data_IF_097748208348
#
_entry.id   IF_097748208348
#
_cell.length_a   1.000
_cell.length_b   1.000
_cell.length_c   1.000
_cell.angle_alpha   90.00
_cell.angle_beta   90.00
_cell.angle_gamma   90.00
#
_symmetry.space_group_name_H-M   'P 1'
#
loop_
_entity.id
_entity.type
_entity.pdbx_description
1 polymer ?
#
# COMPACT_ATOMS: atom_id res chain seq x y z
N UNK A 1 68.34 -5.84 23.26
CA UNK A 1 68.38 -7.18 23.12
C UNK A 1 67.23 -7.65 22.59
N UNK A 2 67.53 -7.95 21.33
CA UNK A 2 67.64 -9.08 20.64
C UNK A 2 66.23 -9.64 20.21
N UNK A 3 65.93 -8.62 18.51
CA UNK A 3 64.97 -9.45 17.63
C UNK A 3 64.86 -10.71 17.25
N UNK A 4 64.14 -11.29 17.22
CA UNK A 4 64.34 -12.91 16.00
C UNK A 4 62.75 -12.64 15.70
N UNK A 5 63.48 -12.36 13.88
CA UNK A 5 62.36 -12.56 13.27
C UNK A 5 62.57 -14.26 12.83
N UNK A 6 61.48 -14.82 12.64
CA UNK A 6 61.42 -16.15 12.03
C UNK A 6 60.47 -16.33 10.62
N UNK A 7 61.13 -15.82 9.84
CA UNK A 7 60.29 -15.96 8.48
C UNK A 7 60.52 -17.71 8.06
N UNK A 8 58.84 -18.49 8.57
CA UNK A 8 58.71 -19.80 7.85
C UNK A 8 58.56 -19.64 6.80
N UNK A 9 59.30 -19.76 5.69
CA UNK A 9 58.90 -19.98 4.18
C UNK A 9 58.19 -21.64 4.61
N UNK A 10 57.01 -21.51 4.23
CA UNK A 10 56.56 -23.16 4.00
C UNK A 10 56.68 -23.35 2.33
N UNK A 11 57.60 -24.52 2.98
CA UNK A 11 57.94 -24.77 0.97
C UNK A 11 56.56 -25.74 1.26
N UNK A 12 55.67 -25.58 0.38
CA UNK A 12 54.82 -26.63 0.05
C UNK A 12 55.51 -27.68 -0.79
N UNK A 13 55.02 -29.03 -0.82
CA UNK A 13 55.83 -29.57 -0.77
C UNK A 13 55.08 -30.23 -2.70
N UNK A 14 56.13 -30.02 -3.30
CA UNK A 14 55.41 -30.52 -5.08
C UNK A 14 54.69 -31.49 -5.17
N UNK A 15 54.66 -32.45 -4.09
CA UNK A 15 53.47 -33.53 -4.53
C UNK A 15 52.05 -33.33 -3.57
N UNK A 16 51.58 -32.40 -3.04
CA UNK A 16 50.72 -31.21 -2.62
C UNK A 16 50.28 -30.61 -3.54
N UNK A 17 51.18 -29.70 -4.55
CA UNK A 17 50.75 -29.25 -5.68
C UNK A 17 50.11 -29.48 -6.63
N UNK A 18 50.35 -30.97 -6.84
CA UNK A 18 50.20 -32.06 -7.89
C UNK A 18 48.63 -32.58 -7.83
N UNK A 19 48.29 -32.90 -6.58
CA UNK A 19 47.15 -33.55 -5.92
C UNK A 19 46.19 -32.43 -6.07
N UNK A 20 46.49 -30.88 -6.17
CA UNK A 20 45.44 -30.12 -6.11
C UNK A 20 45.29 -29.94 -7.71
N UNK A 21 45.59 -29.89 -9.13
CA UNK A 21 45.47 -30.23 -9.91
C UNK A 21 44.94 -31.20 -10.97
N UNK A 22 44.89 -32.44 -10.28
CA UNK A 22 44.01 -33.80 -10.88
C UNK A 22 42.89 -34.37 -10.55
N UNK A 23 41.63 -33.28 -10.15
CA UNK A 23 40.51 -33.91 -9.97
C UNK A 23 39.76 -33.86 -11.05
N UNK A 24 40.30 -34.07 -11.91
CA UNK A 24 39.44 -34.86 -12.98
C UNK A 24 38.98 -35.86 -13.03
N UNK A 25 37.35 -35.44 -12.62
CA UNK A 25 36.17 -36.29 -12.27
C UNK A 25 35.78 -36.19 -13.39
N UNK A 26 35.41 -37.20 -14.47
CA UNK A 26 34.90 -37.07 -15.64
C UNK A 26 33.35 -36.60 -15.37
N UNK A 27 33.16 -35.51 -16.39
CA UNK A 27 32.02 -35.38 -16.20
C UNK A 27 31.12 -36.45 -16.98
N UNK A 28 29.65 -36.44 -15.82
CA UNK A 28 28.77 -36.97 -16.58
C UNK A 28 27.49 -36.46 -16.79
N UNK A 29 26.83 -37.06 -17.50
CA UNK A 29 25.71 -36.16 -17.97
C UNK A 29 24.44 -36.21 -16.44
N UNK A 30 24.04 -34.99 -17.25
CA UNK A 30 23.58 -34.09 -15.80
C UNK A 30 24.43 -33.15 -14.71
N UNK A 31 25.29 -33.53 -15.44
CA UNK A 31 26.31 -32.53 -14.43
C UNK A 31 26.37 -31.06 -14.34
N UNK A 32 26.56 -30.13 -13.56
CA UNK A 32 26.16 -28.70 -13.84
C UNK A 32 27.52 -28.42 -13.67
N UNK A 33 28.63 -28.03 -14.31
CA UNK A 33 30.07 -27.16 -14.02
C UNK A 33 30.17 -26.01 -14.67
N UNK A 34 30.65 -24.83 -14.29
CA UNK A 34 31.30 -24.14 -14.79
C UNK A 34 32.60 -23.91 -16.06
N UNK A 35 32.13 -23.05 -17.47
CA UNK A 35 33.40 -23.02 -18.29
C UNK A 35 33.61 -22.06 -18.47
N UNK A 36 34.96 -21.76 -19.21
CA UNK A 36 35.03 -20.41 -19.79
C UNK A 36 34.80 -20.10 -21.30
N UNK A 37 34.36 -18.96 -22.01
CA UNK A 37 34.13 -18.91 -23.45
C UNK A 37 35.03 -18.88 -23.76
N UNK A 38 35.69 -19.45 -24.78
CA UNK A 38 36.89 -19.93 -25.55
C UNK A 38 36.61 -19.02 -27.09
N UNK A 39 35.38 -19.60 -27.89
CA UNK A 39 35.29 -19.25 -29.06
C UNK A 39 33.34 -19.19 -29.25
N UNK A 40 32.90 -18.35 -29.99
CA UNK A 40 31.48 -18.15 -30.36
C UNK A 40 31.42 -18.41 -31.91
N UNK A 41 30.75 -19.25 -32.25
CA UNK A 41 30.82 -20.12 -33.75
C UNK A 41 29.52 -20.07 -34.44
N UNK A 42 29.22 -19.49 -35.76
CA UNK A 42 27.44 -20.38 -36.37
C UNK A 42 27.05 -21.40 -35.61
N UNK A 43 27.59 -22.73 -35.10
CA UNK A 43 27.23 -23.46 -34.53
C UNK A 43 27.31 -23.46 -33.05
N UNK A 44 27.68 -22.50 -32.36
CA UNK A 44 27.46 -22.46 -30.52
C UNK A 44 28.55 -21.75 -30.12
N UNK A 45 28.72 -21.93 -29.46
CA UNK A 45 29.71 -21.68 -28.01
C UNK A 45 30.49 -22.67 -27.53
N UNK A 46 31.71 -22.35 -27.88
CA UNK A 46 32.98 -23.37 -27.65
C UNK A 46 33.37 -22.99 -25.73
N UNK A 47 33.39 -23.98 -24.92
CA UNK A 47 34.09 -23.74 -23.43
C UNK A 47 35.16 -24.46 -23.26
N UNK A 48 36.18 -23.87 -22.31
CA UNK A 48 37.20 -24.34 -21.60
C UNK A 48 36.84 -24.61 -20.60
N UNK A 49 37.13 -25.79 -20.01
CA UNK A 49 36.76 -26.28 -18.16
C UNK A 49 38.32 -26.64 -17.71
N UNK A 50 39.91 -26.39 -18.22
CA UNK A 50 40.99 -26.75 -18.11
C UNK A 50 41.12 -28.07 -18.35
N UNK A 51 40.63 -28.78 -18.65
CA UNK A 51 40.94 -30.10 -19.08
C UNK A 51 40.98 -30.48 -20.56
N UNK A 52 41.43 -31.68 -20.59
CA UNK A 52 41.61 -32.26 -22.44
C UNK A 52 40.55 -32.37 -23.20
N UNK A 53 39.52 -31.66 -22.64
CA UNK A 53 38.43 -32.05 -23.86
C UNK A 53 37.40 -29.81 -23.75
N UNK A 54 36.48 -30.09 -24.90
CA UNK A 54 36.13 -28.74 -25.14
C UNK A 54 34.68 -28.81 -25.07
N UNK A 55 33.58 -28.12 -24.24
CA UNK A 55 32.44 -28.24 -24.09
C UNK A 55 31.81 -27.22 -25.68
N UNK A 56 30.51 -27.84 -26.20
CA UNK A 56 29.73 -26.92 -27.49
C UNK A 56 28.52 -26.85 -26.83
N UNK A 57 28.47 -25.73 -26.85
CA UNK A 57 26.46 -25.31 -26.56
C UNK A 57 26.57 -25.18 -27.62
N UNK A 58 25.32 -25.66 -28.28
CA UNK A 58 24.77 -25.60 -29.37
C UNK A 58 23.85 -24.34 -29.03
N UNK A 59 23.31 -23.48 -30.64
CA UNK A 59 22.31 -22.37 -30.65
C UNK A 59 21.15 -22.90 -29.71
N UNK A 60 20.77 -23.92 -30.29
CA UNK A 60 19.55 -24.35 -29.40
C UNK A 60 19.41 -24.27 -28.27
N UNK A 61 20.28 -24.31 -27.76
CA UNK A 61 20.60 -24.89 -25.94
C UNK A 61 21.13 -23.25 -25.20
N UNK A 62 20.99 -22.23 -25.85
CA UNK A 62 21.67 -20.72 -25.04
C UNK A 62 20.08 -19.78 -25.34
N UNK A 63 19.08 -20.18 -25.70
CA UNK A 63 17.86 -19.33 -25.85
C UNK A 63 17.56 -18.81 -24.26
N UNK A 64 17.74 -18.61 -23.15
CA UNK A 64 17.66 -17.76 -22.20
C UNK A 64 18.66 -16.49 -22.32
N UNK A 65 19.76 -16.58 -22.49
CA UNK A 65 20.85 -15.59 -22.95
C UNK A 65 20.58 -14.67 -24.30
N UNK A 66 19.93 -15.52 -25.28
CA UNK A 66 19.50 -14.05 -26.30
C UNK A 66 18.52 -13.87 -25.40
N UNK A 67 17.51 -14.22 -25.06
CA UNK A 67 16.01 -13.39 -24.67
C UNK A 67 16.68 -12.67 -23.79
N UNK A 68 17.18 -12.43 -23.04
CA UNK A 68 17.59 -12.07 -22.09
C UNK A 68 18.90 -10.33 -22.32
N UNK A 69 19.57 -10.71 -23.74
CA UNK A 69 20.15 -9.49 -24.51
C UNK A 69 19.68 -8.93 -25.14
N UNK A 70 18.27 -9.11 -25.77
CA UNK A 70 17.37 -8.52 -26.60
C UNK A 70 17.91 -8.40 -28.07
N UNK A 71 18.76 -9.48 -28.41
CA UNK A 71 19.83 -9.65 -29.96
C UNK A 71 19.10 -10.58 -30.44
N UNK A 72 19.09 -10.68 -31.75
CA UNK A 72 18.99 -11.22 -32.77
C UNK A 72 20.17 -12.11 -33.11
N UNK A 73 21.55 -11.81 -33.11
CA UNK A 73 22.34 -12.92 -33.12
C UNK A 73 23.49 -13.01 -32.01
N UNK A 74 23.73 -14.18 -32.46
CA UNK A 74 24.21 -15.47 -31.22
C UNK A 74 25.80 -14.78 -30.65
N UNK A 75 26.34 -13.62 -31.59
CA UNK A 75 27.58 -13.11 -31.47
C UNK A 75 27.31 -11.99 -30.29
N UNK A 76 26.81 -11.41 -29.92
CA UNK A 76 26.72 -9.89 -29.35
C UNK A 76 26.28 -10.09 -27.76
N UNK A 77 25.69 -11.36 -27.25
CA UNK A 77 25.85 -11.63 -26.29
C UNK A 77 26.63 -12.14 -24.97
N UNK A 78 27.90 -12.80 -25.39
CA UNK A 78 28.70 -13.62 -24.44
C UNK A 78 29.69 -13.09 -24.87
N UNK A 79 30.77 -13.04 -24.11
CA UNK A 79 32.28 -11.99 -24.17
C UNK A 79 32.98 -13.16 -24.28
N UNK A 80 34.11 -13.53 -24.72
CA UNK A 80 35.01 -14.54 -24.78
C UNK A 80 36.18 -14.11 -23.49
N UNK A 81 36.89 -15.12 -22.27
CA UNK A 81 36.60 -15.48 -21.77
C UNK A 81 35.26 -15.12 -20.60
N UNK A 82 34.55 -14.98 -20.78
CA UNK A 82 33.71 -15.09 -19.50
C UNK A 82 32.91 -16.11 -18.87
N UNK A 83 32.89 -16.55 -17.34
CA UNK A 83 32.81 -18.12 -16.94
C UNK A 83 31.20 -17.75 -16.97
N UNK A 84 30.44 -19.24 -17.50
CA UNK A 84 28.98 -19.30 -17.20
C UNK A 84 28.90 -21.31 -17.12
N UNK A 85 27.99 -21.07 -16.34
CA UNK A 85 27.18 -22.49 -16.06
C UNK A 85 26.66 -22.98 -17.38
N UNK A 86 27.16 -24.23 -16.90
CA UNK A 86 26.41 -25.39 -18.22
C UNK A 86 26.27 -26.65 -17.71
N UNK A 87 25.15 -27.30 -18.07
CA UNK A 87 25.01 -28.59 -17.81
C UNK A 87 25.34 -29.82 -18.76
N UNK A 88 25.49 -30.81 -18.57
CA UNK A 88 26.53 -32.01 -19.36
C UNK A 88 25.19 -32.51 -20.27
N UNK A 89 25.01 -33.00 -21.36
CA UNK A 89 24.12 -33.12 -21.85
C UNK A 89 24.55 -34.98 -22.52
N UNK A 90 25.95 -35.02 -23.00
CA UNK A 90 26.32 -35.99 -23.25
C UNK A 90 27.57 -36.61 -23.57
N UNK A 91 27.59 -37.52 -23.48
CA UNK A 91 29.47 -37.93 -22.57
C UNK A 91 30.15 -37.71 -24.30
N UNK A 92 31.11 -37.58 -23.84
CA UNK A 92 32.32 -37.31 -24.60
C UNK A 92 31.96 -37.94 -25.84
N UNK A 93 31.84 -37.11 -27.21
CA UNK A 93 32.06 -37.36 -28.48
C UNK A 93 33.49 -38.00 -28.91
N UNK A 94 33.24 -38.70 -30.39
CA UNK A 94 34.69 -39.28 -30.90
C UNK A 94 35.59 -38.25 -31.54
N UNK A 95 35.26 -36.73 -31.35
CA UNK A 95 35.86 -35.59 -31.67
C UNK A 95 36.45 -35.33 -30.77
N UNK A 96 36.00 -35.36 -29.13
CA UNK A 96 36.73 -34.97 -27.99
C UNK A 96 35.61 -33.52 -27.32
N UNK A 97 34.76 -33.55 -28.36
CA UNK A 97 33.51 -32.53 -28.11
C UNK A 97 32.64 -32.99 -26.48
N UNK A 98 32.32 -32.22 -25.98
CA UNK A 98 30.99 -32.39 -24.56
C UNK A 98 30.04 -31.79 -24.90
N UNK A 99 28.86 -32.00 -25.05
CA UNK A 99 27.28 -31.09 -25.51
C UNK A 99 27.08 -30.96 -24.73
N UNK A 100 26.58 -29.79 -24.12
CA UNK A 100 26.39 -28.88 -23.21
C UNK A 100 24.98 -27.98 -23.57
N UNK A 101 24.50 -27.72 -22.61
CA UNK A 101 23.27 -26.60 -22.57
C UNK A 101 23.00 -25.12 -21.28
N UNK A 102 23.05 -24.33 -21.77
CA UNK A 102 23.39 -23.47 -20.87
C UNK A 102 21.95 -23.43 -20.07
N UNK A 103 20.64 -23.39 -20.87
CA UNK A 103 19.28 -23.55 -20.78
C UNK A 103 19.01 -24.39 -19.61
N UNK A 104 19.10 -25.70 -19.81
CA UNK A 104 19.34 -26.71 -18.61
C UNK A 104 19.59 -26.31 -17.14
N UNK A 105 20.96 -25.68 -17.24
CA UNK A 105 21.66 -25.59 -16.38
C UNK A 105 21.24 -23.89 -15.54
N UNK A 106 20.73 -23.08 -15.73
CA UNK A 106 19.96 -22.15 -15.93
C UNK A 106 18.44 -22.63 -15.03
N UNK A 107 17.74 -23.61 -15.78
CA UNK A 107 16.39 -23.70 -15.19
C UNK A 107 16.63 -25.01 -13.80
N UNK A 108 18.37 -25.64 -14.10
CA UNK A 108 17.62 -26.20 -12.37
C UNK A 108 18.68 -25.46 -11.55
N UNK A 109 19.17 -24.56 -11.84
CA UNK A 109 19.39 -23.29 -10.68
C UNK A 109 18.08 -22.99 -10.48
N UNK A 110 17.33 -22.35 -11.39
CA UNK A 110 16.06 -22.06 -11.38
C UNK A 110 14.63 -22.82 -10.34
N UNK A 111 14.94 -23.94 -10.50
CA UNK A 111 14.04 -24.85 -9.50
C UNK A 111 14.75 -24.77 -8.14
N UNK A 112 15.86 -24.68 -7.62
CA UNK A 112 16.72 -24.65 -6.70
C UNK A 112 16.23 -23.10 -6.20
N UNK A 113 16.15 -21.99 -7.18
CA UNK A 113 15.74 -20.25 -6.40
C UNK A 113 14.29 -20.96 -5.91
N UNK A 114 13.34 -21.75 -6.84
CA UNK A 114 11.90 -21.64 -6.51
C UNK A 114 11.89 -22.44 -5.59
N UNK A 115 12.23 -23.53 -5.08
CA UNK A 115 11.91 -23.93 -3.49
C UNK A 115 13.00 -23.15 -2.56
N UNK A 116 13.69 -22.89 -2.39
CA UNK A 116 14.26 -21.74 -1.66
C UNK A 116 13.03 -20.77 -1.28
N UNK A 117 12.57 -20.16 -2.47
CA UNK A 117 11.42 -18.91 -2.46
C UNK A 117 10.38 -19.95 -1.98
N UNK A 118 9.61 -20.79 -1.67
CA UNK A 118 8.91 -21.97 -1.30
C UNK A 118 8.94 -21.80 0.03
N UNK A 119 10.13 -22.08 0.53
CA UNK A 119 10.24 -22.20 2.35
C UNK A 119 10.35 -20.95 2.56
N UNK A 120 11.18 -19.91 1.84
CA UNK A 120 11.44 -18.90 2.88
C UNK A 120 10.30 -17.59 2.97
N UNK A 121 9.46 -17.96 1.87
CA UNK A 121 8.50 -17.03 1.30
C UNK A 121 8.82 -15.91 0.45
N UNK A 122 10.26 -15.44 -0.02
CA UNK A 122 10.55 -14.81 -0.65
C UNK A 122 9.80 -14.69 -2.01
N UNK A 123 9.56 -13.03 -2.91
CA UNK A 123 9.36 -12.51 -3.38
C UNK A 123 10.05 -12.75 -4.97
N UNK A 124 9.98 -13.04 -5.73
CA UNK A 124 10.95 -13.40 -6.59
C UNK A 124 10.01 -12.52 -7.94
N UNK A 125 11.01 -11.86 -8.60
CA UNK A 125 10.42 -11.39 -10.38
C UNK A 125 10.92 -12.47 -11.40
N UNK A 126 9.62 -12.13 -12.12
CA UNK A 126 9.68 -12.88 -13.39
C UNK A 126 9.03 -12.30 -14.53
N UNK A 127 9.61 -12.28 -15.76
CA UNK A 127 9.28 -11.52 -16.91
C UNK A 127 7.91 -13.07 -17.36
N UNK A 128 6.74 -12.04 -18.46
CA UNK A 128 5.69 -12.76 -18.75
C UNK A 128 6.31 -13.18 -20.00
N UNK A 129 6.04 -14.08 -20.61
CA UNK A 129 6.41 -15.50 -21.78
C UNK A 129 5.41 -15.52 -22.82
N UNK A 130 4.26 -15.79 -22.40
CA UNK A 130 3.12 -16.60 -22.90
C UNK A 130 1.71 -15.78 -21.95
N UNK A 131 0.67 -15.93 -23.42
CA UNK A 131 -0.60 -16.11 -22.23
C UNK A 131 -1.43 -17.49 -22.61
N UNK A 132 -1.97 -18.10 -21.52
CA UNK A 132 -2.74 -18.96 -21.63
C UNK A 132 -4.41 -18.92 -21.40
N UNK A 133 -5.65 -19.56 -21.93
CA UNK A 133 -6.70 -19.17 -21.38
C UNK A 133 -7.29 -19.05 -19.92
N UNK A 134 -5.75 -19.86 -19.25
CA UNK A 134 -6.41 -20.29 -17.43
C UNK A 134 -5.19 -19.00 -16.94
N UNK A 135 -4.16 -18.50 -17.50
CA UNK A 135 -3.55 -17.44 -16.85
C UNK A 135 -2.06 -17.33 -18.20
N UNK A 136 -1.19 -16.61 -17.05
CA UNK A 136 -0.06 -16.34 -17.86
C UNK A 136 1.09 -17.20 -17.58
N UNK A 137 2.09 -17.07 -18.37
CA UNK A 137 3.02 -18.15 -18.31
C UNK A 137 4.62 -16.83 -18.08
N UNK A 138 5.04 -17.20 -17.13
CA UNK A 138 6.12 -16.49 -16.60
C UNK A 138 7.76 -17.58 -16.64
N UNK A 139 8.33 -16.26 -17.20
CA UNK A 139 9.64 -17.02 -16.74
C UNK A 139 10.28 -16.48 -15.33
N UNK A 140 11.16 -17.67 -14.84
CA UNK A 140 11.52 -17.13 -13.37
C UNK A 140 12.88 -17.73 -13.31
N UNK A 141 13.99 -17.35 -13.58
CA UNK A 141 15.44 -17.38 -13.98
C UNK A 141 15.30 -19.31 -14.41
N UNK A 142 15.10 -18.86 -15.58
CA UNK A 142 14.93 -20.18 -16.60
C UNK A 142 13.76 -20.90 -16.68
N UNK A 143 13.11 -20.62 -15.79
CA UNK A 143 11.93 -22.01 -15.45
C UNK A 143 10.82 -21.22 -16.07
N UNK A 144 9.81 -21.74 -16.29
CA UNK A 144 8.54 -21.45 -17.27
C UNK A 144 7.55 -21.92 -16.22
N UNK A 145 7.12 -20.64 -15.47
CA UNK A 145 5.92 -20.77 -14.32
C UNK A 145 4.87 -20.28 -14.72
N UNK A 146 3.71 -20.63 -14.28
CA UNK A 146 2.35 -20.63 -14.43
C UNK A 146 1.41 -19.86 -13.35
N UNK A 147 0.92 -18.64 -13.54
CA UNK A 147 0.19 -17.58 -12.91
C UNK A 147 -1.11 -18.07 -13.21
N UNK A 148 -2.50 -18.57 -12.56
CA UNK A 148 -3.57 -18.46 -12.73
C UNK A 148 -4.01 -16.85 -12.78
N UNK A 149 -4.88 -16.98 -13.60
CA UNK A 149 -6.30 -16.11 -13.52
C UNK A 149 -6.60 -15.09 -12.16
N UNK A 150 -6.97 -16.10 -11.41
CA UNK A 150 -7.53 -15.87 -10.03
C UNK A 150 -6.61 -15.19 -9.41
N UNK A 151 -5.21 -15.45 -9.37
CA UNK A 151 -4.15 -15.28 -8.53
C UNK A 151 -3.05 -13.94 -8.96
N UNK A 152 -3.77 -13.35 -9.87
CA UNK A 152 -2.98 -12.15 -11.31
C UNK A 152 -4.25 -10.60 -10.23
N UNK A 153 -3.37 -9.87 -10.17
CA UNK A 153 -3.98 -8.22 -9.83
C UNK A 153 -4.11 -7.50 -10.67
N UNK A 154 -3.34 -7.57 -11.64
CA UNK A 154 -3.50 -6.73 -13.02
C UNK A 154 -4.72 -7.81 -14.09
N UNK A 155 -4.90 -6.73 -14.79
CA UNK A 155 -5.77 -7.47 -15.99
C UNK A 155 -5.07 -8.10 -17.07
N UNK A 156 -5.23 -9.14 -17.69
CA UNK A 156 -4.46 -9.71 -19.07
C UNK A 156 -5.12 -8.50 -20.61
N UNK A 157 -4.42 -8.37 -21.09
CA UNK A 157 -4.69 -7.72 -22.27
C UNK A 157 -4.90 -9.36 -23.54
N UNK A 158 -5.84 -9.57 -23.28
CA UNK A 158 -6.27 -10.34 -24.64
C UNK A 158 -7.00 -9.97 -25.87
N UNK A 159 -6.32 -10.12 -26.60
CA UNK A 159 -6.49 -9.67 -28.06
C UNK A 159 -7.90 -9.93 -28.83
N UNK A 160 -7.72 -11.27 -28.32
CA UNK A 160 -9.25 -11.87 -28.69
C UNK A 160 -10.76 -11.90 -28.05
N UNK A 161 -10.38 -11.50 -27.31
CA UNK A 161 -11.68 -11.16 -26.36
C UNK A 161 -12.65 -9.84 -27.01
N UNK A 162 -12.25 -8.99 -28.12
CA UNK A 162 -12.56 -8.06 -29.01
C UNK A 162 -13.94 -8.58 -29.78
N UNK A 163 -13.67 -9.71 -30.12
CA UNK A 163 -14.75 -10.47 -31.55
C UNK A 163 -16.13 -10.68 -30.97
N UNK A 164 -16.27 -11.00 -29.70
CA UNK A 164 -17.20 -11.66 -28.83
C UNK A 164 -18.59 -11.00 -28.41
N UNK A 165 -17.83 -9.56 -28.03
CA UNK A 165 -18.94 -8.38 -26.84
C UNK A 165 -19.15 -7.14 -27.49
N UNK A 166 -19.84 -7.46 -28.44
CA UNK A 166 -20.68 -6.29 -29.56
C UNK A 166 -22.13 -6.42 -28.88
N UNK A 167 -22.59 -6.09 -27.31
CA UNK A 167 -23.30 -5.92 -26.97
C UNK A 167 -23.10 -5.36 -25.40
N UNK A 168 -23.51 -3.68 -25.33
CA UNK A 168 -23.61 -3.06 -23.81
C UNK A 168 -22.21 -2.95 -23.65
N UNK A 169 -21.50 -1.78 -23.92
CA UNK A 169 -20.81 -0.17 -23.87
C UNK A 169 -21.63 0.90 -23.50
N UNK A 170 -22.34 1.02 -22.67
CA UNK A 170 -23.28 2.08 -21.96
C UNK A 170 -22.12 2.87 -20.71
N UNK A 171 -21.61 4.18 -21.36
CA UNK A 171 -21.31 4.81 -20.80
C UNK A 171 -20.68 5.06 -19.17
N UNK A 172 -20.15 5.32 -19.10
CA UNK A 172 -19.28 5.87 -17.46
C UNK A 172 -18.24 5.26 -17.36
N UNK A 173 -16.95 5.67 -17.61
CA UNK A 173 -15.81 6.04 -16.68
C UNK A 173 -14.66 6.09 -17.43
N UNK A 174 -14.34 7.54 -17.47
CA UNK A 174 -13.03 8.16 -18.04
C UNK A 174 -11.81 6.60 -16.95
N UNK A 175 -11.40 6.02 -17.37
CA UNK A 175 -9.83 5.65 -16.37
C UNK A 175 -8.98 5.46 -17.94
N UNK A 176 -7.84 6.08 -17.64
CA UNK A 176 -6.61 5.43 -18.29
C UNK A 176 -6.71 4.20 -18.59
N UNK A 177 -7.06 3.71 -19.52
CA UNK A 177 -7.18 2.28 -19.66
C UNK A 177 -5.88 1.10 -20.47
N UNK A 178 -4.63 2.17 -20.78
CA UNK A 178 -3.42 1.57 -21.24
C UNK A 178 -2.51 1.12 -20.26
N UNK A 179 -2.32 1.24 -19.30
CA UNK A 179 -2.06 0.93 -18.24
C UNK A 179 -2.17 -0.26 -17.53
N UNK A 180 -3.30 -1.28 -17.70
CA UNK A 180 -3.58 -2.36 -16.26
C UNK A 180 -3.51 -3.68 -17.41
N UNK A 181 -2.79 -3.86 -18.21
CA UNK A 181 -2.71 -4.92 -19.23
C UNK A 181 -1.29 -5.37 -18.82
N UNK A 182 -1.14 -6.76 -19.09
CA UNK A 182 0.47 -7.07 -19.56
C UNK A 182 0.44 -7.31 -20.87
N UNK A 183 1.59 -6.96 -20.93
CA UNK A 183 2.77 -7.50 -22.19
C UNK A 183 3.81 -8.57 -22.08
N UNK A 184 4.18 -8.92 -23.52
CA UNK A 184 5.35 -9.76 -23.81
C UNK A 184 6.51 -9.34 -22.70
N UNK A 185 7.06 -9.89 -21.80
CA UNK A 185 8.27 -9.09 -21.27
C UNK A 185 7.51 -8.26 -20.12
N UNK A 186 6.87 -8.05 -19.72
CA UNK A 186 6.85 -7.34 -18.23
C UNK A 186 7.21 -8.12 -17.54
N UNK A 187 7.62 -7.13 -16.08
CA UNK A 187 8.35 -7.77 -14.92
C UNK A 187 7.14 -8.02 -14.13
N UNK A 188 6.87 -8.91 -13.68
CA UNK A 188 6.12 -9.47 -12.47
C UNK A 188 6.28 -9.75 -10.98
N UNK A 189 6.55 -9.05 -10.07
CA UNK A 189 7.00 -9.62 -8.51
C UNK A 189 5.56 -10.95 -8.29
N UNK A 190 6.16 -11.74 -8.12
CA UNK A 190 5.79 -12.49 -8.14
C UNK A 190 5.94 -14.18 -6.61
N UNK A 191 5.19 -14.17 -5.78
CA UNK A 191 5.18 -15.56 -4.50
C UNK A 191 5.09 -16.79 -5.18
N UNK A 192 5.74 -18.04 -4.78
CA UNK A 192 5.71 -19.19 -4.95
C UNK A 192 4.79 -19.66 -4.14
N UNK A 193 3.81 -20.76 -4.81
CA UNK A 193 2.60 -21.34 -4.31
C UNK A 193 3.05 -22.92 -4.46
N UNK A 194 3.39 -23.15 -5.38
CA UNK A 194 3.55 -24.81 -5.64
C UNK A 194 5.23 -25.08 -6.15
N UNK A 195 5.99 -25.41 -6.46
CA UNK A 195 7.03 -26.02 -7.05
C UNK A 195 7.57 -27.43 -7.02
N UNK A 196 6.95 -28.14 -7.96
CA UNK A 196 6.95 -29.41 -8.14
C UNK A 196 8.16 -30.05 -9.40
N UNK A 197 9.38 -30.08 -8.72
CA UNK A 197 10.31 -30.31 -10.32
C UNK A 197 9.94 -31.79 -10.98
N UNK A 198 9.14 -32.85 -10.09
CA UNK A 198 9.04 -34.15 -10.93
C UNK A 198 8.00 -33.98 -12.10
N UNK A 199 7.47 -33.00 -11.85
CA UNK A 199 5.97 -32.74 -12.49
C UNK A 199 6.09 -31.68 -13.45
N UNK A 200 7.38 -31.09 -13.21
CA UNK A 200 7.78 -29.76 -14.14
C UNK A 200 6.50 -28.70 -13.92
N UNK A 201 6.51 -28.53 -12.69
CA UNK A 201 4.73 -27.95 -12.23
C UNK A 201 5.21 -26.99 -11.24
N UNK A 202 5.27 -25.49 -12.03
CA UNK A 202 5.58 -24.23 -10.83
C UNK A 202 3.99 -23.74 -11.04
N UNK A 203 3.61 -23.01 -9.77
CA UNK A 203 2.60 -21.97 -9.57
C UNK A 203 2.83 -20.72 -8.92
N UNK A 204 2.49 -19.74 -9.54
CA UNK A 204 3.06 -18.28 -8.75
C UNK A 204 1.79 -17.76 -8.39
N UNK A 205 1.90 -17.02 -7.67
CA UNK A 205 0.75 -15.53 -7.43
C UNK A 205 0.95 -13.90 -7.56
N UNK A 206 0.82 -13.43 -8.23
CA UNK A 206 1.28 -11.72 -7.80
C UNK A 206 0.29 -11.22 -6.72
N UNK A 207 -1.24 -11.70 -6.40
CA UNK A 207 -1.72 -11.54 -5.24
C UNK A 207 -1.19 -11.71 -3.77
N UNK A 208 -0.61 -12.84 -3.76
CA UNK A 208 0.29 -12.65 -2.56
C UNK A 208 0.94 -12.20 -2.48
N UNK A 209 2.33 -12.02 -3.39
CA UNK A 209 3.46 -10.83 -3.56
C UNK A 209 2.86 -9.88 -2.93
N UNK A 210 2.07 -8.85 -3.79
CA UNK A 210 1.32 -7.84 -3.78
C UNK A 210 0.85 -7.46 -1.88
N UNK A 211 0.51 -8.56 -1.72
CA UNK A 211 -0.45 -8.55 -0.36
C UNK A 211 1.00 -8.33 0.71
N UNK A 212 1.79 -9.16 0.78
CA UNK A 212 3.07 -9.09 1.49
C UNK A 212 3.74 -8.07 1.04
N UNK A 213 4.13 -7.59 0.04
CA UNK A 213 5.15 -6.08 -0.24
C UNK A 213 3.92 -5.04 0.64
N UNK A 214 2.63 -5.00 -0.20
CA UNK A 214 1.72 -3.98 1.09
C UNK A 214 1.94 -4.13 2.87
N UNK A 215 1.61 -5.25 3.32
CA UNK A 215 1.69 -5.82 4.74
C UNK A 215 3.67 -5.07 5.01
N UNK A 216 4.36 -5.72 4.41
CA UNK A 216 5.96 -5.08 5.14
C UNK A 216 5.82 -3.48 4.81
N UNK A 217 5.12 -2.78 3.82
CA UNK A 217 4.98 -1.39 3.33
C UNK A 217 4.28 -0.53 4.62
N UNK A 218 3.46 -1.46 5.03
CA UNK A 218 1.95 -0.90 6.64
C UNK A 218 2.88 -0.93 7.57
N UNK A 219 3.87 -1.73 7.60
CA UNK A 219 4.68 -1.97 9.03
C UNK A 219 5.77 -0.17 9.16
N UNK A 220 6.37 -0.42 7.90
CA UNK A 220 7.62 0.76 7.63
C UNK A 220 6.85 1.76 8.12
N UNK A 221 5.59 2.39 7.09
CA UNK A 221 4.74 3.38 7.39
C UNK A 221 4.38 3.58 8.78
N UNK A 222 3.70 3.06 9.49
CA UNK A 222 3.19 2.47 11.16
C UNK A 222 4.46 3.08 12.11
N UNK A 223 5.48 2.40 11.93
CA UNK A 223 7.04 2.91 12.31
C UNK A 223 7.58 3.92 12.31
N UNK A 224 7.53 4.71 11.11
CA UNK A 224 7.48 6.27 10.67
C UNK A 224 6.84 7.17 11.06
N UNK A 225 5.47 6.68 11.39
CA UNK A 225 4.12 7.46 11.90
C UNK A 225 4.40 8.02 13.63
N UNK A 226 4.60 9.13 14.08
CA UNK A 226 4.41 9.80 15.25
C UNK A 226 3.06 9.95 15.65
N UNK A 227 2.75 9.86 17.09
CA UNK A 227 1.62 10.68 17.75
C UNK A 227 1.74 12.15 17.83
N UNK A 228 1.02 12.85 17.31
CA UNK A 228 0.87 14.28 17.33
C UNK A 228 0.94 14.86 16.29
N UNK A 229 1.76 14.14 15.16
CA UNK A 229 1.71 14.87 13.30
C UNK A 229 0.69 15.05 12.86
N UNK A 230 0.50 15.94 12.15
CA UNK A 230 -0.64 16.16 11.60
C UNK A 230 -0.37 15.52 9.61
N UNK A 231 -0.97 14.78 8.97
CA UNK A 231 -0.79 14.16 7.34
C UNK A 231 -1.94 14.32 6.70
N UNK A 232 -2.20 15.13 5.51
CA UNK A 232 -2.83 14.76 4.28
C UNK A 232 -2.82 13.30 4.34
N UNK A 233 -4.49 12.47 3.94
CA UNK A 233 -5.27 11.95 3.78
C UNK A 233 -6.39 11.43 2.57
N UNK A 234 -6.00 10.24 2.29
CA UNK A 234 -7.59 10.29 1.59
C UNK A 234 -8.88 9.24 2.26
N UNK A 235 -9.84 9.69 2.13
CA UNK A 235 -11.10 9.11 2.34
C UNK A 235 -11.33 7.61 1.64
N UNK A 236 -11.01 6.90 2.32
CA UNK A 236 -11.06 5.29 1.39
C UNK A 236 -12.73 4.60 1.61
N UNK A 237 -12.83 5.07 2.75
CA UNK A 237 -14.62 4.66 3.34
C UNK A 237 -15.03 5.03 4.29
N UNK A 238 -16.39 5.11 4.51
CA UNK A 238 -17.53 5.33 5.34
C UNK A 238 -17.99 4.00 6.40
N UNK A 239 -18.05 4.31 7.54
CA UNK A 239 -18.88 3.34 8.63
C UNK A 239 -19.90 3.69 9.37
N UNK A 240 -20.21 2.92 10.19
CA UNK A 240 -21.42 3.71 11.01
C UNK A 240 -20.68 4.34 12.20
N UNK A 241 -19.95 4.08 12.80
CA UNK A 241 -18.43 4.02 13.34
C UNK A 241 -17.92 5.14 13.12
N UNK A 242 -17.23 5.42 11.75
CA UNK A 242 -16.60 6.25 11.36
C UNK A 242 -15.86 6.65 10.20
N UNK A 243 -15.32 7.47 10.04
CA UNK A 243 -14.35 7.48 8.25
C UNK A 243 -12.96 6.59 8.14
N UNK A 244 -12.47 6.14 7.03
CA UNK A 244 -11.69 5.14 7.18
C UNK A 244 -10.49 6.30 6.12
N UNK A 245 -9.58 6.67 6.40
CA UNK A 245 -8.47 7.57 5.87
C UNK A 245 -7.06 6.73 5.55
N UNK A 246 -6.99 6.96 3.90
CA UNK A 246 -5.65 5.96 4.35
C UNK A 246 -4.55 7.66 3.78
N UNK A 247 -3.61 7.10 5.07
CA UNK A 247 -2.38 8.48 5.20
C UNK A 247 -1.19 7.79 4.43
N UNK A 248 -1.71 7.42 2.89
CA UNK A 248 -0.30 6.43 2.62
C UNK A 248 0.45 5.45 2.22
N UNK A 249 -0.83 4.47 1.93
CA UNK A 249 -1.00 2.73 2.54
C UNK A 249 -1.24 1.83 3.49
N UNK A 250 -1.74 3.30 4.41
CA UNK A 250 -2.70 2.90 5.38
C UNK A 250 -3.32 3.18 6.18
N UNK A 251 -4.76 2.25 6.18
CA UNK A 251 -5.85 2.91 6.55
C UNK A 251 -6.01 3.38 8.53
N UNK A 252 -6.52 4.30 8.49
CA UNK A 252 -6.61 4.81 10.09
C UNK A 252 -7.91 5.16 10.28
N UNK A 253 -8.69 5.38 11.07
CA UNK A 253 -9.84 5.40 11.39
C UNK A 253 -10.16 7.09 12.49
N UNK A 254 -10.96 7.93 11.88
CA UNK A 254 -11.48 8.39 12.00
C UNK A 254 -13.00 8.02 12.52
N UNK A 255 -12.80 8.15 14.39
CA UNK A 255 -14.04 8.18 15.16
C UNK A 255 -15.00 9.05 14.87
N UNK A 256 -16.36 8.22 14.73
CA UNK A 256 -17.31 9.55 14.66
C UNK A 256 -16.50 10.47 15.64
N UNK A 257 -16.59 11.03 16.67
CA UNK A 257 -16.45 11.58 18.01
C UNK A 257 -15.02 12.62 17.56
N UNK A 258 -14.54 12.19 17.04
CA UNK A 258 -13.14 12.81 16.00
C UNK A 258 -13.22 13.42 15.33
N UNK A 259 -14.34 13.43 14.15
CA UNK A 259 -14.65 14.41 12.89
C UNK A 259 -15.02 15.54 13.52
N UNK A 260 -15.99 15.85 13.90
CA UNK A 260 -16.07 17.30 13.94
C UNK A 260 -16.75 17.64 15.75
N UNK A 261 -16.54 18.58 16.57
CA UNK A 261 -16.73 19.21 17.40
C UNK A 261 -18.69 19.40 17.50
N UNK A 262 -19.41 19.38 16.77
CA UNK A 262 -20.51 19.59 16.81
C UNK A 262 -20.77 17.62 16.68
N UNK A 263 -22.28 17.44 17.09
CA UNK A 263 -22.87 16.47 16.89
C UNK A 263 -23.07 15.94 15.85
N UNK A 264 -22.34 14.76 15.18
CA UNK A 264 -22.43 14.53 13.41
C UNK A 264 -23.39 12.90 14.07
N UNK A 265 -24.58 13.05 12.95
CA UNK A 265 -25.64 11.38 13.47
C UNK A 265 -24.82 10.70 11.83
N UNK A 266 -24.19 11.29 11.16
CA UNK A 266 -23.33 10.37 10.06
C UNK A 266 -21.84 10.88 9.42
N UNK A 267 -20.66 10.24 9.50
CA UNK A 267 -20.26 10.47 8.92
C UNK A 267 -19.97 10.90 7.32
N UNK A 268 -20.86 10.36 6.93
CA UNK A 268 -21.41 11.32 5.30
C UNK A 268 -21.56 12.88 5.45
N UNK A 269 -21.57 13.61 6.94
CA UNK A 269 -22.25 14.67 6.66
C UNK A 269 -20.95 15.86 6.54
N UNK A 270 -20.07 15.24 7.29
CA UNK A 270 -18.88 15.63 7.22
C UNK A 270 -17.65 15.62 6.03
N UNK A 271 -17.47 14.29 5.27
CA UNK A 271 -16.25 13.63 4.84
C UNK A 271 -16.93 12.99 4.07
N UNK A 272 -16.74 13.04 2.42
CA UNK A 272 -17.41 11.95 1.20
C UNK A 272 -16.01 11.37 0.93
N UNK A 273 -16.30 9.91 0.75
CA UNK A 273 -15.56 9.06 -0.20
C UNK A 273 -14.41 9.46 -1.08
N UNK A 274 -13.13 9.28 -1.08
CA UNK A 274 -12.31 10.21 -2.47
C UNK A 274 -11.58 11.45 -1.93
N UNK A 275 -12.38 12.02 -0.86
CA UNK A 275 -11.78 13.46 -0.24
C UNK A 275 -10.70 13.44 0.64
N UNK A 276 -9.74 14.61 -0.15
CA UNK A 276 -8.52 14.85 0.61
C UNK A 276 -8.67 15.74 1.71
N UNK A 277 -8.10 14.95 2.60
CA UNK A 277 -8.15 15.76 4.30
C UNK A 277 -6.99 16.01 5.16
N UNK A 278 -7.05 17.10 6.04
CA UNK A 278 -6.09 16.94 6.57
C UNK A 278 -5.92 15.77 8.18
N UNK A 279 -5.45 15.27 8.87
CA UNK A 279 -6.09 14.26 9.77
C UNK A 279 -4.44 14.76 10.87
N UNK A 280 -4.97 14.47 12.29
CA UNK A 280 -4.18 14.38 13.25
C UNK A 280 -3.86 13.01 13.85
N UNK A 281 -2.78 12.55 14.43
CA UNK A 281 -2.48 11.44 14.87
C UNK A 281 -2.79 11.15 15.97
N UNK A 282 -3.74 10.26 16.32
CA UNK A 282 -4.10 10.66 17.57
C UNK A 282 -3.47 9.68 18.60
N UNK A 283 -3.36 7.91 17.83
CA UNK A 283 -2.83 6.99 18.45
C UNK A 283 -1.95 6.12 17.40
N UNK A 284 -1.03 5.42 17.65
CA UNK A 284 -0.70 4.50 16.84
C UNK A 284 -0.16 3.10 17.33
N UNK A 285 -0.89 2.30 17.32
CA UNK A 285 -0.98 0.71 17.60
C UNK A 285 0.01 -0.03 16.74
N UNK A 286 1.38 -0.05 17.24
CA UNK A 286 2.08 -0.60 16.70
C UNK A 286 2.08 -2.77 16.46
N UNK A 287 1.32 -3.31 16.88
CA UNK A 287 0.91 -4.56 17.30
C UNK A 287 0.12 -4.79 16.47
N UNK A 288 -1.13 -4.22 16.26
CA UNK A 288 -2.44 -4.33 15.93
C UNK A 288 -2.88 -3.62 14.30
N UNK A 289 -1.55 -3.01 13.62
CA UNK A 289 -1.79 -2.15 12.77
C UNK A 289 -2.86 -1.22 12.64
N UNK A 290 -3.33 -0.33 13.50
CA UNK A 290 -4.54 0.61 13.46
C UNK A 290 -3.75 2.07 14.00
N UNK A 291 -4.32 3.19 12.96
CA UNK A 291 -4.22 4.34 13.81
C UNK A 291 -5.61 4.98 13.64
N UNK A 292 -5.85 5.51 14.96
CA UNK A 292 -6.27 6.71 15.10
C UNK A 292 -6.01 7.60 14.78
N UNK A 293 -7.07 8.52 14.03
CA UNK A 293 -7.05 10.13 13.42
C UNK A 293 -8.23 10.48 14.25
N UNK A 294 -7.73 11.87 14.04
CA UNK A 294 -8.95 13.14 14.42
C UNK A 294 -8.53 14.08 13.43
N UNK A 295 -10.23 14.56 12.77
CA UNK A 295 -10.05 16.20 12.12
C UNK A 295 -10.55 17.06 13.46
N UNK A 296 -10.98 16.97 13.84
CA UNK A 296 -11.46 17.88 14.96
C UNK A 296 -10.45 18.48 15.94
N UNK A 297 -9.52 18.02 16.22
CA UNK A 297 -8.05 18.32 16.84
C UNK A 297 -7.34 19.22 15.75
N UNK A 298 -7.73 19.71 14.54
CA UNK A 298 -6.63 20.46 13.74
C UNK A 298 -7.52 21.85 13.48
N UNK A 299 -8.69 22.10 14.41
CA UNK A 299 -9.65 23.26 15.04
C UNK A 299 -9.45 23.38 16.30
N UNK A 300 -9.22 24.37 16.73
CA UNK A 300 -9.33 25.09 17.99
C UNK A 300 -10.53 24.51 18.55
N UNK A 301 -10.75 24.20 19.78
CA UNK A 301 -11.84 24.02 20.79
C UNK A 301 -13.06 25.01 20.58
N UNK A 302 -13.85 24.72 20.09
CA UNK A 302 -15.25 26.29 19.87
C UNK A 302 -14.89 26.57 21.49
N UNK A 303 -15.20 25.95 22.81
CA UNK A 303 -15.86 26.80 24.30
C UNK A 303 -14.26 27.64 24.69
N UNK A 304 -12.68 27.10 23.83
CA UNK A 304 -11.36 27.87 24.41
C UNK A 304 -11.99 29.64 23.48
N UNK A 305 -12.14 29.59 22.62
CA UNK A 305 -12.67 31.43 22.37
C UNK A 305 -14.04 31.74 22.05
N UNK A 306 -14.82 30.91 23.02
CA UNK A 306 -16.28 31.32 23.47
C UNK A 306 -16.14 32.87 24.06
N UNK A 307 -15.42 33.08 24.92
CA UNK A 307 -15.35 34.10 25.78
C UNK A 307 -14.72 35.30 24.66
N UNK A 308 -13.78 35.56 23.73
CA UNK A 308 -13.73 36.08 22.46
C UNK A 308 -14.33 36.70 21.90
N UNK A 309 -15.49 35.92 21.52
CA UNK A 309 -16.75 35.83 20.79
C UNK A 309 -18.12 36.63 21.37
N UNK A 310 -18.20 35.97 22.69
CA UNK A 310 -19.77 36.15 22.95
C UNK A 310 -19.61 36.27 25.19
N UNK A 311 -19.99 37.71 25.02
CA UNK A 311 -20.33 38.29 26.99
C UNK A 311 -21.51 38.09 26.94
N UNK A 312 -21.56 38.53 28.41
CA UNK A 312 -22.75 37.99 28.88
C UNK A 312 -23.60 39.59 28.52
N UNK A 313 -24.63 39.38 28.53
CA UNK A 313 -25.61 40.75 28.18
C UNK A 313 -25.36 40.91 26.70
N UNK A 314 -24.80 39.90 25.69
CA UNK A 314 -25.39 40.11 24.27
C UNK A 314 -26.20 39.80 23.81
N UNK A 315 -27.32 40.18 23.17
CA UNK A 315 -28.05 39.74 22.08
C UNK A 315 -27.79 38.67 21.21
N UNK A 316 -28.09 37.79 20.99
CA UNK A 316 -27.83 37.04 19.40
C UNK A 316 -29.37 35.66 19.32
N UNK A 317 -29.37 35.82 18.18
CA UNK A 317 -30.30 34.66 17.42
C UNK A 317 -29.67 33.81 17.22
N UNK A 318 -30.43 33.06 17.65
CA UNK A 318 -30.63 30.82 18.13
C UNK A 318 -31.36 30.53 17.32
N UNK A 319 -31.14 29.26 17.08
CA UNK A 319 -32.23 28.28 16.32
C UNK A 319 -32.33 27.08 17.74
N UNK A 320 -34.16 27.18 18.32
CA UNK A 320 -33.94 26.11 18.99
C UNK A 320 -34.02 24.45 18.53
N UNK A 321 -33.33 23.87 19.10
CA UNK A 321 -32.88 22.36 18.79
C UNK A 321 -33.41 21.78 19.33
N UNK A 322 -33.93 21.13 20.43
CA UNK A 322 -34.41 20.74 21.31
C UNK A 322 -35.50 21.23 22.42
N UNK A 323 -36.47 20.63 22.84
CA UNK A 323 -37.52 20.68 23.92
C UNK A 323 -37.53 19.86 24.86
N UNK A 324 -37.46 20.33 25.90
CA UNK A 324 -36.83 19.17 27.69
C UNK A 324 -37.88 19.86 28.46
N UNK A 325 -38.33 19.53 29.40
CA UNK A 325 -39.20 19.71 30.60
C UNK A 325 -38.67 21.17 31.73
N UNK A 326 -37.78 21.42 31.13
CA UNK A 326 -36.74 22.17 32.47
C UNK A 326 -36.32 23.42 31.36
N UNK A 327 -36.71 23.24 30.11
CA UNK A 327 -36.09 24.93 29.13
C UNK A 327 -35.70 24.63 27.81
N UNK A 328 -34.92 24.83 27.08
CA UNK A 328 -35.06 24.77 25.71
C UNK A 328 -33.66 24.64 25.23
N UNK A 329 -33.26 24.02 24.36
CA UNK A 329 -31.51 24.02 24.29
C UNK A 329 -32.13 24.71 23.14
N UNK A 330 -31.01 25.70 22.46
CA UNK A 330 -30.77 26.32 21.45
C UNK A 330 -29.38 26.71 21.01
N UNK A 331 -29.14 26.25 19.51
CA UNK A 331 -27.96 26.49 19.01
C UNK A 331 -27.36 27.93 18.78
N UNK A 332 -26.31 27.80 19.08
CA UNK A 332 -25.61 29.66 18.86
C UNK A 332 -24.53 29.28 17.71
N UNK A 333 -23.89 28.34 17.99
CA UNK A 333 -22.75 27.98 16.46
C UNK A 333 -22.99 26.52 16.26
N UNK A 334 -22.22 25.97 15.16
CA UNK A 334 -22.68 24.28 14.76
C UNK A 334 -22.19 23.69 15.98
N UNK A 335 -21.19 23.70 16.96
CA UNK A 335 -20.87 23.06 18.09
C UNK A 335 -21.01 23.35 19.91
N UNK A 336 -21.98 24.55 19.35
CA UNK A 336 -22.13 25.37 20.84
C UNK A 336 -23.91 25.82 20.87
N UNK A 337 -24.29 24.41 21.96
CA UNK A 337 -25.85 25.24 22.28
C UNK A 337 -25.93 25.62 23.95
N UNK A 338 -26.64 26.05 23.94
CA UNK A 338 -27.10 26.96 25.07
C UNK A 338 -28.16 26.46 25.91
N UNK A 339 -28.46 26.60 27.15
CA UNK A 339 -29.91 26.42 27.41
C UNK A 339 -30.93 27.58 27.93
N UNK A 340 -31.85 27.41 27.61
CA UNK A 340 -33.03 28.54 27.58
C UNK A 340 -33.88 27.88 28.94
N UNK A 341 -33.57 28.05 30.77
CA UNK A 341 -34.52 27.60 31.47
C UNK A 341 -35.57 28.19 31.47
N UNK A 342 -37.23 27.18 31.86
CA UNK A 342 -38.10 27.39 31.80
C UNK A 342 -38.88 28.92 32.62
N UNK A 343 -38.02 29.24 33.15
CA UNK A 343 -38.58 30.47 33.92
C UNK A 343 -37.83 31.92 33.26
N UNK A 344 -36.88 31.23 31.84
CA UNK A 344 -36.21 32.57 31.18
C UNK A 344 -36.70 32.87 29.91
N UNK A 345 -38.19 31.87 29.81
CA UNK A 345 -38.87 31.29 27.89
C UNK A 345 -39.78 32.98 27.79
N UNK A 346 -40.42 33.19 29.23
CA UNK A 346 -41.44 34.44 29.75
C UNK A 346 -41.41 34.81 31.06
N UNK A 347 -42.30 36.04 30.90
CA UNK A 347 -42.23 36.91 32.20
C UNK A 347 -43.81 36.25 32.98
N UNK A 348 -44.48 35.73 32.37
CA UNK A 348 -45.88 34.27 32.74
C UNK A 348 -45.32 32.97 32.91
N UNK A 349 -45.89 32.70 34.34
CA UNK A 349 -45.12 31.01 34.53
C UNK A 349 -45.61 29.90 33.90
N UNK A 350 -44.68 29.12 32.61
CA UNK A 350 -44.81 28.65 32.10
C UNK A 350 -44.64 26.99 31.99
N UNK A 351 -45.67 26.11 31.36
CA UNK A 351 -45.86 24.88 32.20
C UNK A 351 -44.66 23.77 31.57
N UNK A 352 -44.90 24.29 30.38
CA UNK A 352 -43.91 23.41 29.16
C UNK A 352 -43.51 24.27 28.23
N UNK A 353 -42.10 24.25 27.96
CA UNK A 353 -41.59 25.27 26.72
C UNK A 353 -42.24 24.94 25.87
N UNK A 354 -42.83 24.19 25.04
CA UNK A 354 -43.71 24.33 24.21
C UNK A 354 -44.99 24.98 23.78
N UNK A 355 -45.34 25.93 24.93
CA UNK A 355 -46.66 26.52 24.31
C UNK A 355 -46.12 28.09 24.38
N UNK A 356 -44.32 28.42 24.46
CA UNK A 356 -43.63 29.36 23.96
C UNK A 356 -42.74 29.38 22.56
N UNK A 357 -42.30 28.47 22.31
CA UNK A 357 -41.05 28.27 21.30
C UNK A 357 -40.99 27.08 21.04
N UNK A 358 -41.16 27.00 19.11
CA UNK A 358 -41.28 25.22 18.75
C UNK A 358 -39.77 25.01 18.00
N UNK A 359 -39.19 23.68 18.18
CA UNK A 359 -38.21 22.86 17.81
C UNK A 359 -38.00 23.47 16.24
N UNK A 360 -36.97 24.05 16.08
CA UNK A 360 -36.43 24.94 14.72
C UNK A 360 -36.82 25.98 14.22
N UNK A 361 -37.07 26.49 15.12
CA UNK A 361 -37.75 28.24 15.27
C UNK A 361 -36.29 29.41 15.82
N UNK A 362 -36.70 29.99 14.88
CA UNK A 362 -35.22 31.19 15.09
C UNK A 362 -35.64 31.82 16.47
N UNK A 363 -34.98 32.40 17.86
CA UNK A 363 -35.36 33.03 18.62
C UNK A 363 -34.12 33.92 18.80
N UNK A 364 -34.82 35.36 19.51
CA UNK A 364 -33.80 36.29 19.77
C UNK A 364 -33.52 36.29 21.43
N UNK A 365 -32.40 35.92 21.96
CA UNK A 365 -32.26 35.70 23.21
C UNK A 365 -30.79 36.36 23.63
N UNK A 366 -30.58 36.85 24.97
CA UNK A 366 -29.91 37.41 25.60
C UNK A 366 -28.62 36.67 26.52
N UNK A 367 -27.80 36.76 26.51
CA UNK A 367 -26.80 35.68 27.58
C UNK A 367 -26.44 36.08 28.57
N UNK A 368 -27.22 35.00 29.77
CA UNK A 368 -27.22 35.46 30.87
C UNK A 368 -26.02 34.57 31.59
N UNK A 369 -25.81 33.79 31.62
CA UNK A 369 -24.26 33.04 31.63
C UNK A 369 -23.34 32.60 31.26
N UNK A 370 -22.28 32.32 31.13
CA UNK A 370 -21.22 31.59 30.30
C UNK A 370 -19.86 30.89 31.15
N UNK A 371 -20.40 29.71 31.44
CA UNK A 371 -19.26 28.62 32.19
C UNK A 371 -18.43 27.80 31.42
N UNK A 372 -17.61 28.46 30.73
CA UNK A 372 -16.39 27.37 30.13
C UNK A 372 -16.03 25.97 30.66
N UNK A 373 -16.21 25.89 31.60
CA UNK A 373 -15.52 24.89 32.75
C UNK A 373 -16.57 23.86 32.16
N UNK A 374 -17.78 24.18 32.54
CA UNK A 374 -19.05 23.35 32.48
C UNK A 374 -19.75 23.18 30.50
N UNK A 375 -18.51 23.89 29.95
CA UNK A 375 -19.55 23.46 28.83
C UNK A 375 -21.15 24.20 28.71
N UNK A 376 -21.23 25.10 29.78
CA UNK A 376 -22.76 26.01 29.35
C UNK A 376 -22.92 27.18 29.16
N UNK A 377 -23.96 27.78 28.38
CA UNK A 377 -24.58 28.64 27.95
C UNK A 377 -25.70 28.96 28.50
N UNK A 378 -26.15 29.78 29.65
CA UNK A 378 -27.74 30.43 29.98
C UNK A 378 -28.07 31.05 29.16
N UNK A 379 -29.60 31.11 27.84
CA UNK A 379 -30.15 32.12 27.45
C UNK A 379 -31.33 32.85 27.76
N UNK A 380 -31.23 33.47 27.81
CA UNK A 380 -33.16 34.16 28.47
C UNK A 380 -33.58 34.91 27.33
N UNK A 381 -35.06 34.56 26.52
CA UNK A 381 -35.78 35.32 26.11
C UNK A 381 -36.56 36.50 26.82
N UNK A 382 -36.65 36.43 28.40
CA UNK A 382 -37.71 37.39 28.44
C UNK A 382 -36.62 38.58 28.90
N UNK A 383 -34.91 38.78 28.91
CA UNK A 383 -34.45 39.44 29.11
C UNK A 383 -34.42 40.67 27.72
N UNK A 384 -34.62 40.13 26.81
CA UNK A 384 -34.91 40.85 25.79
C UNK A 384 -35.60 41.76 25.63
N UNK A 385 -37.03 41.14 25.63
CA UNK A 385 -37.85 42.46 25.48
C UNK A 385 -38.32 43.38 27.00
N UNK A 386 -37.31 43.01 28.05
CA UNK A 386 -37.20 44.24 28.95
C UNK A 386 -36.40 45.75 28.83
N UNK A 387 -35.98 45.40 27.19
CA UNK A 387 -34.97 46.73 26.72
C UNK A 387 -36.00 47.76 25.39
N UNK A 388 -36.82 47.10 25.15
CA UNK A 388 -37.88 47.61 24.16
C UNK A 388 -39.11 48.43 25.37
N UNK A 389 -39.10 48.40 26.33
CA UNK A 389 -39.96 48.94 27.53
C UNK A 389 -39.95 50.24 27.75
N UNK A 390 -38.56 50.65 28.06
CA UNK A 390 -38.08 51.95 28.31
C UNK A 390 -37.84 52.81 27.80
N UNK A 391 -37.80 52.96 26.24
CA UNK A 391 -37.89 54.12 25.43
C UNK A 391 -38.94 54.91 24.70
N UNK A 392 -40.39 55.19 25.50
CA UNK A 392 -41.21 55.95 25.16
C UNK A 392 -42.10 56.64 26.58
N UNK A 393 -41.56 57.54 26.97
CA UNK A 393 -41.88 57.87 28.15
C UNK A 393 -41.26 59.14 28.23
N UNK A 394 -40.77 59.99 27.01
CA UNK A 394 -40.51 61.58 27.54
C UNK A 394 -40.58 62.38 26.70
N UNK A 395 -41.97 62.88 26.60
CA UNK A 395 -41.42 64.21 26.01
C UNK A 395 -43.13 64.64 25.58
N UNK A 396 -44.24 65.20 26.35
CA UNK A 396 -44.65 66.46 26.14
C UNK A 396 -45.32 67.30 28.02
N UNK A 397 -44.96 67.93 27.85
CA UNK A 397 -45.53 69.11 28.71
C UNK A 397 -44.70 70.27 29.40
N UNK A 398 -44.76 70.97 28.24
CA UNK A 398 -43.83 72.50 28.66
C UNK A 398 -43.36 73.58 27.92
#
# INVERSE_FOLDING_TARGET
>A
MATKDSNQDVIMDMGELLDTTDNSTPLKKGDITRGIVMRVDSKGIYLSFGQKFEGLVPIEEMKSVRLSAGMEDAEDGLNIGEEISVMVLSDEKSDGSVLMSIDKAMAESGWIVLNDALTSGEILEGSVTNFNKGGVIVNVHGVDCFVPISQLVSKIHNPQSYENNNLELNQSQNLNKEEDFFQKGDVLKLKVIEANRSTNRSVLSEKLATKQIGQVNKVRIINELNEGETKQGRVSGLSKFGAFVDIGGVDGLVHISELSWANVKSPSEIVSVGDLIEVYILTVDKENLRIGLSIKRLFDKPWDTINEKYHVGDSIEVTITNLVEFGAFAKIEESIEGLIHISELDQKIVKHPKEIVEEGEVVKVKIVSIDVNKERIGLSIKQVDEYFGTELETDEFG
#
